data_IF_406396754142
#
_entry.id   IF_406396754142
#
_cell.length_a   1.000
_cell.length_b   1.000
_cell.length_c   1.000
_cell.angle_alpha   90.00
_cell.angle_beta   90.00
_cell.angle_gamma   90.00
#
_symmetry.space_group_name_H-M   'P 1'
#
loop_
_entity.id
_entity.type
_entity.pdbx_description
1 polymer ?
#
# COMPACT_ATOMS: atom_id res chain seq x y z
N UNK A 1 3.96 59.41 -61.08
CA UNK A 1 3.03 59.40 -60.31
C UNK A 1 2.65 58.03 -59.18
N UNK A 2 3.13 57.23 -58.66
CA UNK A 2 2.20 55.77 -57.91
C UNK A 2 2.05 56.48 -56.78
N UNK A 3 0.86 56.08 -56.52
CA UNK A 3 0.25 56.36 -54.94
C UNK A 3 0.08 55.24 -54.45
N UNK A 4 0.93 55.21 -53.20
CA UNK A 4 0.72 54.20 -52.14
C UNK A 4 0.05 53.80 -50.89
N UNK A 5 -1.17 52.69 -51.16
CA UNK A 5 -1.69 52.82 -50.55
C UNK A 5 -1.52 52.15 -49.12
N UNK A 6 -1.70 52.53 -47.93
CA UNK A 6 -1.12 51.85 -46.33
C UNK A 6 -2.80 50.61 -46.14
N UNK A 7 -2.57 49.47 -45.97
CA UNK A 7 -3.35 48.53 -45.48
C UNK A 7 -3.25 48.53 -43.95
N UNK A 8 -3.87 49.10 -43.57
CA UNK A 8 -3.77 49.13 -41.64
C UNK A 8 -4.69 47.44 -41.46
N UNK A 9 -3.99 46.83 -40.81
CA UNK A 9 -3.88 45.47 -40.21
C UNK A 9 -4.54 45.81 -38.97
N UNK A 10 -5.71 45.27 -38.56
CA UNK A 10 -6.38 45.30 -37.53
C UNK A 10 -6.35 43.92 -36.56
N UNK A 11 -5.48 43.82 -35.68
CA UNK A 11 -5.46 42.62 -34.85
C UNK A 11 -6.44 42.43 -33.86
N UNK A 12 -7.29 41.94 -33.96
CA UNK A 12 -8.43 41.43 -33.35
C UNK A 12 -7.70 40.25 -32.21
N UNK A 13 -6.90 41.17 -30.51
CA UNK A 13 -6.74 40.06 -30.03
C UNK A 13 -8.03 39.17 -29.51
N UNK A 14 -7.95 38.31 -29.22
CA UNK A 14 -8.65 37.31 -28.48
C UNK A 14 -8.47 36.90 -27.48
N UNK A 15 -9.32 37.58 -26.19
CA UNK A 15 -10.03 37.37 -24.80
C UNK A 15 -9.65 35.93 -24.56
N UNK A 16 -8.56 34.99 -23.78
CA UNK A 16 -9.09 33.65 -23.74
C UNK A 16 -9.91 33.75 -22.77
N UNK A 17 -10.81 32.74 -22.73
CA UNK A 17 -12.05 32.92 -21.66
C UNK A 17 -12.07 31.91 -20.99
N UNK A 18 -11.85 32.13 -19.45
CA UNK A 18 -11.92 30.96 -18.70
C UNK A 18 -12.50 30.24 -18.74
N UNK A 19 -12.76 28.50 -18.59
CA UNK A 19 -13.92 28.22 -18.28
C UNK A 19 -14.63 28.45 -17.08
N UNK A 20 -15.72 28.47 -16.92
CA UNK A 20 -16.65 28.94 -15.39
C UNK A 20 -16.08 27.92 -14.83
N UNK A 21 -15.47 28.18 -12.99
CA UNK A 21 -14.86 26.86 -12.17
C UNK A 21 -16.00 25.86 -11.93
N UNK A 22 -15.73 24.64 -11.75
CA UNK A 22 -16.50 23.43 -12.12
C UNK A 22 -17.30 23.52 -10.46
N UNK A 23 -18.36 23.73 -9.93
CA UNK A 23 -18.64 23.42 -8.79
C UNK A 23 -17.99 22.03 -7.94
N UNK A 24 -16.97 21.95 -6.86
CA UNK A 24 -16.40 21.45 -6.65
C UNK A 24 -17.49 20.49 -5.55
N UNK A 25 -17.63 18.97 -6.43
CA UNK A 25 -19.12 17.90 -5.94
C UNK A 25 -17.96 18.16 -4.62
N UNK A 26 -19.46 19.06 -2.99
CA UNK A 26 -19.56 18.46 -2.06
C UNK A 26 -18.95 16.80 -1.75
N UNK A 27 -17.67 16.41 -1.61
CA UNK A 27 -17.66 15.18 -0.99
C UNK A 27 -18.83 14.79 0.05
N UNK A 28 -19.64 13.78 0.02
CA UNK A 28 -20.79 13.44 0.82
C UNK A 28 -19.84 12.90 2.13
N UNK A 29 -20.24 13.51 2.99
CA UNK A 29 -19.47 13.20 4.68
C UNK A 29 -19.31 11.64 4.57
N UNK A 30 -18.35 10.81 4.17
CA UNK A 30 -18.30 9.44 4.20
C UNK A 30 -18.33 9.17 5.90
N UNK A 31 -19.67 8.76 5.80
CA UNK A 31 -19.94 7.97 7.07
C UNK A 31 -18.50 7.65 7.92
N UNK A 32 -18.02 7.74 8.89
CA UNK A 32 -16.93 7.24 9.32
C UNK A 32 -17.41 6.26 10.44
N UNK A 33 -17.80 5.31 9.44
CA UNK A 33 -17.64 3.70 10.37
C UNK A 33 -16.25 3.23 10.84
N UNK A 34 -16.11 3.71 12.34
CA UNK A 34 -15.24 3.73 13.20
C UNK A 34 -13.78 3.03 12.69
N UNK A 35 -12.75 3.36 11.46
CA UNK A 35 -12.22 2.35 10.89
C UNK A 35 -10.88 2.74 11.75
N UNK A 36 -10.69 1.44 12.50
CA UNK A 36 -9.28 1.69 13.91
C UNK A 36 -8.07 1.43 12.86
N UNK A 37 -7.19 2.05 12.85
CA UNK A 37 -5.79 2.41 12.43
C UNK A 37 -4.87 2.26 13.09
N UNK A 38 -3.78 1.56 12.88
CA UNK A 38 -2.44 1.70 13.66
C UNK A 38 -1.71 1.74 12.52
N UNK A 39 -0.30 2.56 13.13
CA UNK A 39 1.29 2.38 11.98
C UNK A 39 2.21 2.61 13.22
N UNK A 40 3.43 1.67 13.25
CA UNK A 40 4.75 2.12 13.64
C UNK A 40 5.60 1.13 13.09
N UNK A 41 6.84 1.84 13.39
CA UNK A 41 7.65 1.32 12.52
C UNK A 41 9.04 0.32 13.74
N UNK A 42 9.20 -0.92 13.03
CA UNK A 42 10.16 -1.91 13.69
C UNK A 42 11.20 -2.13 13.03
N UNK A 43 12.43 -2.87 13.68
CA UNK A 43 13.25 -3.48 13.25
C UNK A 43 13.07 -4.30 11.68
N UNK A 44 13.99 -4.08 10.86
CA UNK A 44 13.81 -4.87 9.84
C UNK A 44 14.85 -6.43 9.55
N UNK A 45 14.27 -7.93 9.40
CA UNK A 45 15.25 -8.66 9.64
C UNK A 45 14.85 -9.61 8.30
N UNK A 46 15.87 -10.28 7.26
CA UNK A 46 15.66 -11.20 6.72
C UNK A 46 15.59 -12.70 7.16
N UNK A 47 14.60 -13.80 6.92
CA UNK A 47 14.53 -15.05 7.16
C UNK A 47 14.38 -15.13 8.45
N UNK A 48 13.51 -14.22 9.46
CA UNK A 48 13.81 -14.00 10.81
C UNK A 48 12.70 -13.87 11.05
N UNK A 49 11.69 -14.45 11.90
CA UNK A 49 10.87 -14.38 12.71
C UNK A 49 10.72 -12.87 13.49
N UNK A 50 10.30 -12.09 13.30
CA UNK A 50 9.90 -10.81 14.32
C UNK A 50 8.71 -10.67 14.84
N UNK A 51 8.70 -11.07 16.37
CA UNK A 51 7.99 -11.24 16.79
C UNK A 51 7.60 -9.51 17.38
N UNK A 52 6.10 -9.33 17.64
CA UNK A 52 5.44 -8.29 17.43
C UNK A 52 4.70 -8.66 18.52
N UNK A 53 4.04 -7.19 19.28
CA UNK A 53 3.09 -7.09 20.08
C UNK A 53 2.03 -6.25 20.23
N UNK A 54 1.41 -5.95 18.68
CA UNK A 54 0.16 -4.99 18.19
C UNK A 54 -0.73 -5.79 18.42
N UNK A 55 -1.56 -4.57 18.97
CA UNK A 55 -3.06 -4.88 18.99
C UNK A 55 -4.09 -3.67 18.73
N UNK A 56 -4.82 -4.28 17.62
CA UNK A 56 -5.79 -3.13 17.15
C UNK A 56 -7.20 -3.40 16.85
N UNK A 57 -7.98 -2.89 18.19
CA UNK A 57 -9.45 -3.26 18.58
C UNK A 57 -9.73 -4.99 18.51
N UNK A 58 -8.71 -5.37 19.34
CA UNK A 58 -8.89 -6.97 19.20
C UNK A 58 -8.46 -7.98 18.19
N UNK A 59 -7.91 -7.11 17.28
CA UNK A 59 -6.73 -7.81 16.53
C UNK A 59 -5.83 -8.09 16.76
N UNK A 60 -5.08 -9.06 17.21
CA UNK A 60 -3.33 -9.23 18.01
C UNK A 60 -2.82 -9.37 16.29
N UNK A 61 -1.47 -8.56 16.71
CA UNK A 61 -0.63 -9.38 15.32
C UNK A 61 0.91 -9.83 16.20
N UNK A 62 1.05 -11.08 15.93
CA UNK A 62 2.07 -11.90 16.73
C UNK A 62 3.14 -11.60 16.14
N UNK A 63 4.12 -11.79 14.82
CA UNK A 63 5.00 -11.71 13.99
C UNK A 63 4.68 -11.59 12.55
N UNK A 64 5.55 -10.81 12.16
CA UNK A 64 6.05 -10.80 10.79
C UNK A 64 7.27 -11.33 10.28
N UNK A 65 7.41 -12.02 9.21
CA UNK A 65 8.38 -12.71 8.90
C UNK A 65 8.96 -12.72 7.17
N UNK A 66 10.12 -11.88 6.74
CA UNK A 66 10.16 -11.26 5.41
C UNK A 66 11.48 -12.59 5.02
N UNK A 67 10.52 -13.35 3.90
CA UNK A 67 11.19 -14.26 3.22
C UNK A 67 11.59 -13.53 1.48
N UNK A 68 12.81 -14.06 1.53
CA UNK A 68 13.84 -14.60 0.42
C UNK A 68 13.57 -15.51 -0.65
N UNK A 69 12.28 -15.84 -0.83
CA UNK A 69 12.17 -16.59 -1.90
C UNK A 69 12.87 -16.19 -3.35
N UNK A 70 14.78 -16.97 -3.47
CA UNK A 70 15.35 -17.24 -4.41
C UNK A 70 14.97 -18.08 -4.70
N UNK A 71 14.07 -18.23 -5.88
CA UNK A 71 13.11 -19.77 -6.72
C UNK A 71 14.38 -19.48 -7.72
N UNK A 72 14.87 -20.22 -8.20
CA UNK A 72 15.78 -21.02 -9.27
C UNK A 72 14.69 -21.13 -9.79
N UNK A 73 14.62 -20.48 -11.57
CA UNK A 73 13.22 -20.78 -11.99
C UNK A 73 13.64 -22.18 -13.01
N UNK A 74 12.35 -23.54 -12.15
CA UNK A 74 12.52 -24.47 -12.97
C UNK A 74 11.32 -24.56 -13.52
N UNK A 75 11.51 -25.59 -14.52
CA UNK A 75 10.56 -25.42 -15.87
C UNK A 75 9.19 -26.03 -15.30
N UNK A 76 8.79 -26.60 -14.22
CA UNK A 76 7.72 -27.41 -13.11
C UNK A 76 6.90 -25.75 -12.20
N UNK A 77 7.56 -25.25 -12.01
CA UNK A 77 7.08 -23.73 -11.19
C UNK A 77 6.45 -22.61 -12.33
N UNK A 78 6.96 -22.54 -13.29
CA UNK A 78 5.93 -21.60 -14.13
C UNK A 78 4.54 -22.27 -14.83
N UNK A 79 4.33 -23.48 -14.39
CA UNK A 79 3.01 -24.39 -15.27
C UNK A 79 1.95 -24.36 -13.85
N UNK A 80 2.55 -24.25 -12.96
CA UNK A 80 1.62 -24.11 -11.31
C UNK A 80 1.58 -23.08 -10.80
N UNK A 81 1.67 -21.45 -11.69
CA UNK A 81 1.31 -20.14 -11.09
C UNK A 81 1.90 -20.01 -10.00
N UNK A 82 3.10 -20.12 -9.25
CA UNK A 82 3.60 -20.11 -8.21
C UNK A 82 4.34 -18.63 -7.60
N UNK A 83 3.24 -17.67 -7.58
CA UNK A 83 4.06 -16.16 -7.48
C UNK A 83 5.20 -16.45 -6.69
N UNK A 84 6.13 -16.47 -7.17
CA UNK A 84 7.66 -16.46 -6.87
C UNK A 84 8.01 -15.34 -6.86
N UNK A 85 8.06 -14.72 -5.00
CA UNK A 85 8.36 -12.97 -4.97
C UNK A 85 8.82 -13.07 -3.32
N UNK A 86 9.83 -12.03 -3.71
CA UNK A 86 9.78 -11.63 -1.55
C UNK A 86 8.77 -11.04 -1.25
N UNK A 87 8.89 -11.57 -0.33
CA UNK A 87 6.75 -11.26 0.22
C UNK A 87 7.50 -10.62 1.63
N UNK A 88 6.20 -10.48 2.80
CA UNK A 88 6.39 -10.30 4.02
C UNK A 88 5.26 -11.23 4.55
N UNK A 89 4.96 -12.28 5.40
CA UNK A 89 3.84 -12.97 6.02
C UNK A 89 4.07 -12.06 7.54
N UNK A 90 2.58 -12.13 7.56
CA UNK A 90 2.10 -11.37 8.60
C UNK A 90 0.92 -12.38 9.28
N UNK A 91 1.41 -12.82 10.72
CA UNK A 91 0.52 -13.41 11.61
C UNK A 91 -0.30 -12.79 12.51
N UNK A 92 -1.72 -12.93 12.65
CA UNK A 92 -2.67 -12.47 13.48
C UNK A 92 -3.98 -13.27 13.57
N UNK A 93 -4.23 -12.97 14.71
CA UNK A 93 -5.09 -14.02 15.53
C UNK A 93 -6.26 -12.63 16.06
N UNK A 94 -7.50 -13.10 15.57
CA UNK A 94 -9.21 -12.26 16.55
C UNK A 94 -9.10 -12.51 17.89
N UNK A 95 -8.68 -11.36 18.81
CA UNK A 95 -8.60 -12.04 19.90
C UNK A 95 -10.50 -11.28 20.28
N UNK A 96 -10.94 -10.52 19.64
CA UNK A 96 -12.33 -9.74 19.25
C UNK A 96 -13.47 -10.65 19.92
N UNK A 97 -14.57 -9.98 20.45
CA UNK A 97 -15.86 -10.48 20.48
C UNK A 97 -16.62 -10.68 18.43
N UNK A 98 -16.45 -9.87 17.26
CA UNK A 98 -16.79 -9.78 16.39
C UNK A 98 -15.76 -9.91 15.69
N UNK A 99 -16.16 -10.07 14.23
CA UNK A 99 -15.31 -10.76 12.71
C UNK A 99 -14.42 -9.71 12.43
N UNK A 100 -13.70 -9.82 11.85
CA UNK A 100 -12.10 -8.27 11.38
C UNK A 100 -12.35 -8.49 9.87
N UNK A 101 -12.08 -7.47 9.69
CA UNK A 101 -11.58 -7.33 7.82
C UNK A 101 -10.14 -6.60 8.23
N UNK A 102 -9.36 -7.14 8.35
CA UNK A 102 -7.98 -6.01 7.97
C UNK A 102 -7.07 -5.97 6.89
N UNK A 103 -7.20 -5.06 6.49
CA UNK A 103 -5.81 -4.35 5.27
C UNK A 103 -4.31 -4.57 6.35
N UNK A 104 -3.46 -4.79 5.41
CA UNK A 104 -1.98 -4.16 6.28
C UNK A 104 -1.18 -3.78 5.03
N UNK A 105 -0.15 -2.34 5.52
CA UNK A 105 0.57 -2.42 4.31
C UNK A 105 2.03 -2.28 4.65
N UNK A 106 2.74 -2.65 4.49
CA UNK A 106 4.76 -2.96 4.68
C UNK A 106 5.42 -1.59 3.98
N UNK A 107 5.88 -1.08 4.98
CA UNK A 107 6.95 -0.41 3.69
C UNK A 107 8.31 -0.43 4.15
N UNK A 108 9.18 -0.83 3.98
CA UNK A 108 10.73 -1.23 3.93
C UNK A 108 11.89 -0.02 3.63
N UNK A 109 12.68 0.17 4.81
CA UNK A 109 13.37 1.33 4.80
C UNK A 109 14.54 1.40 5.24
N UNK A 110 15.43 2.13 4.23
CA UNK A 110 17.20 2.22 4.98
C UNK A 110 17.30 3.00 6.04
N UNK A 111 18.45 2.43 6.77
CA UNK A 111 19.16 3.45 7.73
C UNK A 111 19.30 4.71 8.07
N UNK A 112 18.84 5.70 6.65
CA UNK A 112 18.47 7.05 6.33
C UNK A 112 17.34 7.33 6.07
N UNK A 113 16.02 6.42 6.35
CA UNK A 113 14.74 6.45 6.06
C UNK A 113 13.92 6.56 4.65
N UNK A 114 15.22 6.06 3.97
CA UNK A 114 14.45 5.85 2.29
C UNK A 114 13.54 4.73 2.15
N UNK A 115 12.87 4.96 1.26
CA UNK A 115 11.68 3.82 0.85
C UNK A 115 12.45 2.79 0.07
N UNK A 116 12.72 1.66 0.16
CA UNK A 116 13.70 1.10 -0.70
C UNK A 116 12.40 -0.72 -1.18
N UNK A 117 10.95 -0.54 -0.24
CA UNK A 117 10.07 -1.24 -1.56
C UNK A 117 8.77 -1.02 -0.68
N UNK A 118 7.62 -1.57 -0.91
CA UNK A 118 6.19 -1.33 -0.33
C UNK A 118 5.35 -2.58 -1.02
N UNK A 119 4.67 -3.43 0.44
CA UNK A 119 3.92 -4.63 -0.30
C UNK A 119 2.59 -3.96 1.23
N UNK A 120 1.44 -4.43 0.15
CA UNK A 120 -0.15 -4.62 1.15
C UNK A 120 -0.63 -5.62 0.46
N UNK A 121 -1.69 -6.30 1.72
CA UNK A 121 -2.71 -6.98 1.58
C UNK A 121 -3.45 -7.24 2.48
N UNK A 122 -4.46 -8.03 2.95
CA UNK A 122 -5.56 -7.96 3.83
C UNK A 122 -6.64 -9.40 3.49
N UNK A 123 -7.56 -9.27 3.83
CA UNK A 123 -8.89 -10.21 3.59
C UNK A 123 -9.27 -9.68 2.47
N UNK A 124 -9.19 -10.49 1.52
CA UNK A 124 -10.29 -9.81 0.28
C UNK A 124 -11.82 -10.93 0.12
N UNK A 125 -11.30 -11.77 1.04
CA UNK A 125 -13.30 -12.49 0.61
C UNK A 125 -13.34 -12.83 2.04
N UNK A 126 -14.15 -12.66 3.08
CA UNK A 126 -14.73 -13.42 4.38
C UNK A 126 -13.80 -12.26 5.70
N UNK A 127 -13.99 -12.85 6.49
CA UNK A 127 -13.30 -12.21 7.78
C UNK A 127 -12.81 -13.08 8.68
N UNK A 128 -12.08 -12.73 9.50
CA UNK A 128 -11.26 -13.75 10.79
C UNK A 128 -12.56 -13.50 11.74
N UNK A 129 -12.91 -14.74 12.10
CA UNK A 129 -13.82 -14.79 12.90
C UNK A 129 -13.50 -14.58 14.59
N UNK A 130 -13.69 -14.26 15.61
CA UNK A 130 -13.01 -14.46 16.85
C UNK A 130 -12.68 -15.83 16.87
N UNK A 131 -11.33 -15.80 17.65
CA UNK A 131 -10.38 -16.82 17.86
C UNK A 131 -9.57 -17.62 16.62
N UNK A 132 -10.20 -16.94 15.47
CA UNK A 132 -9.00 -17.48 14.87
C UNK A 132 -8.03 -16.74 14.49
N UNK A 133 -6.64 -17.60 13.69
CA UNK A 133 -5.60 -17.32 13.67
C UNK A 133 -5.36 -17.60 12.16
N UNK A 134 -5.26 -16.18 11.42
CA UNK A 134 -4.69 -16.52 10.22
C UNK A 134 -3.18 -15.89 9.44
N UNK A 135 -2.84 -15.90 8.52
CA UNK A 135 -1.47 -15.76 8.14
C UNK A 135 -1.83 -15.04 6.55
N UNK A 136 -1.42 -13.35 6.63
CA UNK A 136 -1.31 -13.01 5.11
C UNK A 136 0.31 -12.72 4.30
N UNK A 137 -0.51 -13.16 3.11
CA UNK A 137 1.50 -12.93 2.55
C UNK A 137 0.79 -11.58 1.32
N UNK A 138 2.21 -10.42 2.12
CA UNK A 138 2.02 -9.25 1.26
C UNK A 138 3.25 -9.26 0.10
N UNK A 139 2.84 -9.46 -0.98
CA UNK A 139 3.86 -9.64 -1.59
C UNK A 139 4.73 -7.86 -2.31
N UNK A 140 5.99 -8.15 -2.45
CA UNK A 140 6.94 -6.84 -2.71
C UNK A 140 6.77 -7.26 -4.18
N UNK A 141 5.58 -6.69 -5.24
CA UNK A 141 5.58 -6.73 -6.54
C UNK A 141 6.68 -6.08 -7.60
N UNK A 142 6.91 -4.83 -7.49
CA UNK A 142 7.48 -4.28 -8.11
C UNK A 142 8.96 -3.85 -7.87
N UNK A 143 8.81 -3.24 -6.65
CA UNK A 143 10.33 -2.49 -5.87
C UNK A 143 10.97 -4.00 -4.60
N UNK A 144 11.52 -4.46 -5.20
CA UNK A 144 12.54 -5.30 -4.72
C UNK A 144 13.99 -5.37 -4.43
N UNK A 145 14.48 -4.59 -5.47
CA UNK A 145 15.91 -5.26 -5.37
C UNK A 145 16.37 -4.33 -4.37
N UNK A 146 16.42 -3.51 -3.80
CA UNK A 146 16.85 -2.36 -2.82
C UNK A 146 16.70 -3.13 -1.25
N UNK A 147 15.55 -3.67 -1.27
CA UNK A 147 15.02 -4.60 -0.23
C UNK A 147 16.49 -5.16 1.10
N UNK A 148 17.57 -5.54 0.00
CA UNK A 148 18.80 -6.46 1.22
C UNK A 148 19.28 -5.04 2.08
N UNK A 149 18.59 -3.78 1.44
CA UNK A 149 19.29 -3.28 2.26
C UNK A 149 18.59 -2.05 3.43
N UNK A 150 17.62 -2.78 3.48
CA UNK A 150 16.69 -2.51 4.57
C UNK A 150 17.05 -2.99 6.15
N UNK A 151 16.96 -1.70 6.96
CA UNK A 151 16.85 -1.76 7.98
C UNK A 151 15.82 -1.52 9.05
N UNK A 152 14.82 -1.24 8.59
CA UNK A 152 13.81 -0.90 9.40
C UNK A 152 12.35 -1.20 8.72
N UNK A 153 11.18 -1.62 9.14
CA UNK A 153 9.84 -1.26 8.27
C UNK A 153 8.89 -0.63 9.03
N UNK A 154 7.92 -0.42 7.87
CA UNK A 154 6.60 0.63 9.07
C UNK A 154 5.77 -0.55 8.15
N UNK A 155 5.20 -0.67 9.57
CA UNK A 155 3.51 -1.88 9.90
C UNK A 155 2.46 -0.85 9.26
N UNK A 156 1.72 -0.41 8.97
CA UNK A 156 0.19 0.28 8.86
C UNK A 156 -0.54 -1.40 9.15
N UNK A 157 -1.94 -1.12 9.14
CA UNK A 157 -2.93 -2.00 9.96
C UNK A 157 -4.16 -0.90 9.60
N UNK A 158 -5.29 -1.24 9.27
CA UNK A 158 -6.73 -1.23 8.98
C UNK A 158 -7.49 -1.63 9.52
N UNK A 159 -8.71 -1.60 10.03
CA UNK A 159 -9.75 -2.59 10.67
C UNK A 159 -10.98 -2.12 10.12
N UNK A 160 -11.53 -2.51 9.07
CA UNK A 160 -13.41 -2.08 8.62
C UNK A 160 -14.46 -3.23 10.02
N UNK A 161 -14.75 -2.52 10.63
CA UNK A 161 -15.93 -3.10 11.68
C UNK A 161 -17.25 -2.77 10.57
#
# INVERSE_FOLDING_TARGET
MQTLALVTLLSLAQVPSTPPPVPAAAAAPVSEASLSYYSETFPFAWDRMIPLSVNVDGLKVSSIFFNRRVVRPGFFNILKGAEFGTRAQVEVMNTGKYPKIPGFAVAVLDKDGKLLGVASGGTKVGTIKPGETETFDLNFTQVKERLAKGDRFLLAIELRN
#
